data_IF_313310437991
#
_entry.id   IF_313310437991
#
_cell.length_a   1.000
_cell.length_b   1.000
_cell.length_c   1.000
_cell.angle_alpha   90.00
_cell.angle_beta   90.00
_cell.angle_gamma   90.00
#
_symmetry.space_group_name_H-M   'P 1'
#
loop_
_entity.id
_entity.type
_entity.pdbx_description
1 polymer ?
#
# COMPACT_ATOMS: atom_id res chain seq x y z
N UNK A 1 11.87 2.53 -28.32
CA UNK A 1 10.43 3.02 -27.98
C UNK A 1 10.01 4.16 -29.36
N UNK A 2 8.97 4.22 -29.60
CA UNK A 2 8.41 5.69 -30.17
C UNK A 2 7.18 6.24 -29.03
N UNK A 3 7.65 7.72 -28.88
CA UNK A 3 7.29 9.02 -28.40
C UNK A 3 6.12 8.60 -27.73
N UNK A 4 4.69 7.76 -28.55
CA UNK A 4 3.76 7.46 -28.16
C UNK A 4 3.70 6.26 -27.03
N UNK A 5 4.62 5.60 -27.33
CA UNK A 5 4.69 4.05 -26.55
C UNK A 5 5.36 4.57 -25.18
N UNK A 6 6.20 5.76 -25.21
CA UNK A 6 6.82 5.85 -24.17
C UNK A 6 5.88 7.04 -23.11
N UNK A 7 5.09 7.99 -23.53
CA UNK A 7 3.91 8.27 -23.06
C UNK A 7 3.36 7.93 -22.29
N UNK A 8 2.33 6.63 -23.21
CA UNK A 8 1.21 5.76 -22.59
C UNK A 8 2.37 4.71 -21.48
N UNK A 9 3.39 4.38 -21.26
CA UNK A 9 4.04 3.73 -20.80
C UNK A 9 4.21 4.72 -19.03
N UNK A 10 4.76 5.85 -19.52
CA UNK A 10 4.45 6.91 -18.17
C UNK A 10 3.58 6.80 -17.43
N UNK A 11 2.08 6.77 -18.34
CA UNK A 11 1.09 7.23 -17.77
C UNK A 11 0.03 6.11 -17.59
N UNK A 12 0.15 4.75 -17.41
CA UNK A 12 0.50 3.63 -16.70
C UNK A 12 1.35 3.60 -15.35
N UNK A 13 2.42 4.10 -15.46
CA UNK A 13 3.12 4.32 -14.42
C UNK A 13 2.80 4.90 -13.43
N UNK A 14 2.23 6.12 -13.44
CA UNK A 14 2.06 7.44 -12.62
C UNK A 14 0.20 6.71 -12.20
N UNK A 15 -0.43 6.18 -12.94
CA UNK A 15 -1.48 5.65 -12.45
C UNK A 15 -1.64 4.86 -11.49
N UNK A 16 -0.38 3.54 -11.91
CA UNK A 16 -0.09 2.60 -10.98
C UNK A 16 0.41 3.03 -9.67
N UNK A 17 1.14 4.19 -9.24
CA UNK A 17 1.44 4.88 -8.38
C UNK A 17 0.44 5.59 -7.42
N UNK A 18 -0.49 6.48 -8.14
CA UNK A 18 -1.63 6.42 -7.51
C UNK A 18 -2.61 5.77 -6.85
N UNK A 19 -2.87 4.50 -7.46
CA UNK A 19 -3.64 3.44 -7.39
C UNK A 19 -2.85 2.95 -5.83
N UNK A 20 -1.49 2.41 -5.54
CA UNK A 20 -0.85 2.08 -4.67
C UNK A 20 -0.79 3.29 -3.51
N UNK A 21 -0.63 4.00 -3.74
CA UNK A 21 -0.53 5.34 -2.62
C UNK A 21 -2.21 5.22 -1.69
N UNK A 22 -3.31 5.60 -2.94
CA UNK A 22 -4.83 4.91 -2.52
C UNK A 22 -4.98 3.74 -1.36
N UNK A 23 -4.20 2.96 -2.12
CA UNK A 23 -4.65 2.13 -1.31
C UNK A 23 -3.25 1.79 0.26
N UNK A 24 -2.77 2.53 0.55
CA UNK A 24 -1.56 2.81 1.42
C UNK A 24 -2.41 3.29 2.37
N UNK A 25 -3.07 4.51 2.09
CA UNK A 25 -3.82 5.12 2.55
C UNK A 25 -5.06 4.80 3.26
N UNK A 26 -5.99 4.40 2.47
CA UNK A 26 -7.04 3.35 3.00
C UNK A 26 -6.83 1.93 4.07
N UNK A 27 -5.39 1.82 4.03
CA UNK A 27 -5.48 0.88 4.90
C UNK A 27 -4.73 1.16 5.96
N UNK A 28 -4.11 3.01 6.24
CA UNK A 28 -3.65 3.46 7.38
C UNK A 28 -5.15 3.92 7.79
N UNK A 29 -6.61 3.89 7.34
CA UNK A 29 -7.19 4.12 8.27
C UNK A 29 -7.94 3.10 8.42
N UNK A 30 -7.85 2.12 7.82
CA UNK A 30 -8.47 0.66 8.48
C UNK A 30 -7.68 -0.04 9.49
N UNK A 31 -6.44 0.10 9.29
CA UNK A 31 -5.81 0.22 10.54
C UNK A 31 -5.86 1.02 11.89
N UNK A 32 -6.23 2.43 11.93
CA UNK A 32 -6.37 3.14 12.97
C UNK A 32 -8.00 2.58 13.34
N UNK A 33 -9.08 2.63 12.89
CA UNK A 33 -9.90 2.08 12.74
C UNK A 33 -9.78 0.72 13.68
N UNK A 34 -9.27 0.29 13.49
CA UNK A 34 -9.39 -1.44 13.81
C UNK A 34 -8.02 -1.13 15.55
N UNK A 35 -7.30 -0.36 15.37
CA UNK A 35 -6.59 0.08 17.16
C UNK A 35 -7.78 0.68 17.82
N UNK A 36 -8.40 2.08 17.15
CA UNK A 36 -9.42 2.18 17.67
C UNK A 36 -10.67 1.19 18.84
N UNK A 37 -11.24 0.65 17.58
CA UNK A 37 -11.95 -0.33 18.13
C UNK A 37 -11.07 -1.71 19.33
N UNK A 38 -10.48 -1.94 19.06
CA UNK A 38 -9.24 -3.14 19.84
C UNK A 38 -9.12 -1.97 21.46
N UNK A 39 -9.04 -1.09 21.37
CA UNK A 39 -9.07 -0.69 22.50
C UNK A 39 -10.37 -0.28 23.32
N UNK A 40 -11.25 -0.60 22.80
CA UNK A 40 -12.67 -0.04 23.74
C UNK A 40 -13.03 -1.47 23.90
N UNK A 41 -12.68 -2.39 23.09
CA UNK A 41 -13.17 -4.27 23.32
C UNK A 41 -12.66 -4.44 24.60
N UNK A 42 -13.61 -5.74 25.48
CA UNK A 42 -13.12 -6.30 26.36
C UNK A 42 -13.30 -7.74 26.19
N UNK A 43 -14.25 -7.96 25.14
CA UNK A 43 -14.05 -9.47 24.87
C UNK A 43 -13.19 -10.07 23.96
N UNK A 44 -12.69 -11.13 25.18
CA UNK A 44 -11.67 -11.36 24.58
C UNK A 44 -11.40 -11.98 23.00
N UNK A 45 -12.72 -12.40 22.59
CA UNK A 45 -13.17 -13.08 21.13
C UNK A 45 -12.63 -12.17 19.91
N UNK A 46 -12.97 -10.79 20.49
CA UNK A 46 -12.83 -9.42 19.26
C UNK A 46 -11.77 -9.05 19.83
N UNK A 47 -10.94 -8.97 21.28
CA UNK A 47 -9.44 -8.55 20.88
C UNK A 47 -8.62 -10.02 20.41
N UNK A 48 -8.68 -10.91 20.38
CA UNK A 48 -8.26 -11.81 19.21
C UNK A 48 -8.14 -11.39 18.11
N UNK A 49 -9.68 -11.63 17.31
CA UNK A 49 -9.86 -10.72 16.05
C UNK A 49 -9.03 -9.56 15.66
N UNK A 50 -9.37 -8.53 16.24
CA UNK A 50 -8.42 -7.52 15.97
C UNK A 50 -6.94 -7.35 16.15
N UNK A 51 -6.61 -8.27 16.61
CA UNK A 51 -5.33 -8.90 17.01
C UNK A 51 -4.39 -8.76 15.75
N UNK A 52 -5.03 -9.92 14.91
CA UNK A 52 -4.93 -10.78 13.98
C UNK A 52 -5.53 -9.81 12.60
N UNK A 53 -6.33 -9.18 12.91
CA UNK A 53 -6.45 -8.09 11.81
C UNK A 53 -5.34 -7.30 11.57
N UNK A 54 -4.80 -6.52 12.76
CA UNK A 54 -4.03 -5.51 12.76
C UNK A 54 -2.57 -5.91 12.29
N UNK A 55 -2.20 -7.24 12.52
CA UNK A 55 -1.24 -7.93 12.22
C UNK A 55 -1.43 -8.21 10.49
N UNK A 56 -2.40 -8.58 9.95
CA UNK A 56 -2.99 -8.75 8.42
C UNK A 56 -2.52 -7.82 7.64
N UNK A 57 -3.44 -6.33 8.47
CA UNK A 57 -2.95 -4.75 7.69
C UNK A 57 -1.40 -4.69 7.85
N UNK A 58 -0.64 -4.99 8.74
CA UNK A 58 0.70 -4.85 8.58
C UNK A 58 1.65 -5.10 7.77
N UNK A 59 1.23 -7.05 7.50
CA UNK A 59 1.93 -7.66 6.40
C UNK A 59 1.35 -7.16 4.99
N UNK A 60 0.07 -6.64 5.08
CA UNK A 60 -0.30 -5.66 3.28
C UNK A 60 0.06 -4.49 3.36
N UNK A 61 0.57 -3.33 4.33
CA UNK A 61 1.17 -2.61 4.27
C UNK A 61 2.34 -2.58 3.99
N UNK A 62 3.49 -3.54 4.17
CA UNK A 62 4.70 -4.01 3.79
C UNK A 62 4.94 -4.56 2.36
N UNK A 63 3.58 -5.03 2.02
CA UNK A 63 3.69 -5.93 1.01
C UNK A 63 3.77 -4.55 0.00
N UNK A 64 2.98 -3.59 0.08
CA UNK A 64 2.21 -2.04 -0.55
C UNK A 64 3.42 -1.52 -1.03
N UNK A 65 4.22 -1.03 0.58
CA UNK A 65 5.42 -0.52 0.34
C UNK A 65 6.25 -0.84 -0.69
N UNK A 66 6.48 -1.97 -0.69
CA UNK A 66 7.59 -2.96 -1.46
C UNK A 66 7.27 -2.78 -3.07
N UNK A 67 6.08 -2.55 -3.16
CA UNK A 67 5.84 -2.22 -4.69
C UNK A 67 6.12 -0.74 -5.16
N UNK A 68 5.67 -0.03 -4.88
CA UNK A 68 5.85 1.51 -4.18
C UNK A 68 7.19 1.46 -4.88
N UNK A 69 8.32 0.78 -3.31
CA UNK A 69 9.21 0.92 -4.19
C UNK A 69 9.73 0.00 -5.10
N UNK A 70 9.42 -0.61 -5.65
CA UNK A 70 9.81 -1.33 -7.04
C UNK A 70 9.76 0.09 -8.23
N UNK A 71 8.46 -0.05 -8.13
CA UNK A 71 7.96 1.51 -8.71
C UNK A 71 8.99 2.63 -8.98
N UNK A 72 9.86 3.29 -7.77
CA UNK A 72 10.31 4.30 -7.75
C UNK A 72 11.92 3.72 -7.81
N UNK A 73 12.09 2.52 -7.27
CA UNK A 73 13.55 2.13 -8.07
C UNK A 73 13.42 1.93 -9.26
N UNK A 74 12.52 1.38 -9.60
CA UNK A 74 13.13 0.88 -11.42
C UNK A 74 12.89 2.34 -12.82
N UNK A 75 12.00 3.37 -11.84
CA UNK A 75 11.87 4.86 -12.66
C UNK A 75 13.22 5.54 -12.33
N UNK A 76 14.81 5.57 -11.10
CA UNK A 76 15.92 5.58 -11.32
C UNK A 76 17.10 4.95 -11.80
N UNK A 77 16.58 3.62 -12.16
CA UNK A 77 17.47 2.99 -12.82
C UNK A 77 17.35 2.80 -14.65
N UNK A 78 16.35 3.55 -14.57
CA UNK A 78 15.40 3.37 -16.55
C UNK A 78 16.39 4.51 -16.85
N UNK A 79 16.64 5.84 -15.92
CA UNK A 79 17.53 6.99 -16.70
C UNK A 79 19.03 6.64 -16.62
N UNK A 80 19.63 5.24 -16.34
CA UNK A 80 21.14 5.48 -16.10
C UNK A 80 21.66 4.52 -17.41
N UNK A 81 20.71 4.48 -18.62
CA UNK A 81 21.41 3.69 -19.75
C UNK A 81 21.30 4.83 -21.09
#
# INVERSE_FOLDING_TARGET
MNKRDQRVYNEQREEEKRVLADEINALHEEMAATLQNFSNTVEPELLEYYTYYYKASQLKHSYLMRQLKKIYYDETNSHVI
#
